data_IF_446886030043
#
_entry.id   IF_446886030043
#
_cell.length_a   1.000
_cell.length_b   1.000
_cell.length_c   1.000
_cell.angle_alpha   90.00
_cell.angle_beta   90.00
_cell.angle_gamma   90.00
#
_symmetry.space_group_name_H-M   'P 1'
#
loop_
_entity.id
_entity.type
_entity.pdbx_description
1 polymer ?
#
# COMPACT_ATOMS: atom_id res chain seq x y z
N UNK A 1 16.53 -0.33 -6.56
CA UNK A 1 15.23 -0.40 -6.44
C UNK A 1 14.34 0.81 -6.92
N UNK A 2 14.77 1.69 -7.21
CA UNK A 2 13.67 2.94 -7.89
C UNK A 2 13.33 2.51 -9.03
N UNK A 3 13.99 2.17 -9.77
CA UNK A 3 13.99 1.49 -11.26
C UNK A 3 12.59 -0.19 -11.35
N UNK A 4 12.95 -0.66 -9.79
CA UNK A 4 11.83 -1.60 -10.06
C UNK A 4 10.77 -0.99 -8.95
N UNK A 5 10.87 -0.35 -8.30
CA UNK A 5 9.27 0.50 -7.63
C UNK A 5 8.77 0.94 -8.88
N UNK A 6 9.62 1.52 -9.83
CA UNK A 6 8.97 2.35 -10.79
C UNK A 6 8.02 1.16 -12.23
N UNK A 7 8.63 -0.10 -12.13
CA UNK A 7 7.78 -0.97 -12.86
C UNK A 7 6.60 -1.36 -11.97
N UNK A 8 6.71 -2.16 -10.77
CA UNK A 8 5.49 -1.87 -9.61
C UNK A 8 4.57 -1.27 -10.09
N UNK A 9 4.73 0.37 -10.03
CA UNK A 9 3.65 1.31 -10.38
C UNK A 9 3.08 1.08 -11.27
N UNK A 10 3.74 0.95 -12.50
CA UNK A 10 3.56 0.64 -14.06
C UNK A 10 2.32 -0.73 -14.16
N UNK A 11 3.03 -1.68 -13.20
CA UNK A 11 1.75 -3.14 -13.22
C UNK A 11 0.69 -2.49 -13.06
N UNK A 12 0.96 -2.00 -11.59
CA UNK A 12 -0.22 -1.62 -10.52
C UNK A 12 -1.17 -0.48 -10.98
N UNK A 13 -0.96 0.48 -11.98
CA UNK A 13 -1.55 1.13 -12.33
C UNK A 13 -2.21 0.60 -13.85
N UNK A 14 -1.86 -0.17 -14.04
CA UNK A 14 -2.07 -1.23 -15.77
C UNK A 14 -3.33 -2.11 -14.98
N UNK A 15 -2.97 -2.84 -13.97
CA UNK A 15 -4.07 -3.55 -13.42
C UNK A 15 -5.45 -2.78 -12.66
N UNK A 16 -5.21 -1.53 -12.16
CA UNK A 16 -6.30 -0.78 -12.08
C UNK A 16 -7.27 -0.11 -12.58
N UNK A 17 -5.91 0.51 -14.20
CA UNK A 17 -6.83 1.22 -15.07
C UNK A 17 -7.97 -0.45 -16.12
N UNK A 18 -7.33 -1.83 -16.05
CA UNK A 18 -7.76 -2.76 -16.43
C UNK A 18 -9.33 -3.05 -15.72
N UNK A 19 -9.48 -3.19 -14.19
CA UNK A 19 -10.28 -3.33 -13.45
C UNK A 19 -11.46 -2.04 -13.68
N UNK A 20 -11.01 -0.81 -13.98
CA UNK A 20 -11.95 0.50 -13.84
C UNK A 20 -12.73 0.59 -15.14
N UNK A 21 -11.98 -0.20 -16.32
CA UNK A 21 -12.55 0.27 -17.80
C UNK A 21 -13.33 -1.38 -18.05
N UNK A 22 -13.84 -2.09 -16.97
CA UNK A 22 -14.28 -3.05 -16.85
C UNK A 22 -15.76 -3.31 -16.32
N UNK A 23 -15.25 -2.88 -14.91
CA UNK A 23 -15.70 -3.00 -14.01
C UNK A 23 -15.37 -1.70 -12.88
N UNK A 24 -16.67 -1.02 -12.55
CA UNK A 24 -17.07 -0.06 -11.43
C UNK A 24 -17.59 -1.00 -10.02
N UNK A 25 -16.56 -1.20 -8.86
CA UNK A 25 -16.95 -1.58 -7.91
C UNK A 25 -17.83 -0.72 -7.09
N UNK A 26 -18.12 0.32 -7.22
CA UNK A 26 -18.26 1.22 -6.07
C UNK A 26 -20.32 1.31 -6.61
N UNK A 27 -21.12 0.94 -5.98
CA UNK A 27 -22.51 0.87 -6.40
C UNK A 27 -23.63 1.75 -4.92
N UNK A 28 -23.86 2.96 -4.73
CA UNK A 28 -24.76 3.71 -4.12
C UNK A 28 -23.85 4.40 -3.21
N UNK A 29 -22.42 4.22 -2.50
CA UNK A 29 -21.68 4.50 -1.70
C UNK A 29 -20.00 5.05 -2.16
N UNK A 30 -19.32 5.67 -1.09
CA UNK A 30 -17.95 6.49 -2.13
C UNK A 30 -17.24 5.10 -1.25
N UNK A 31 -16.78 4.16 -1.85
CA UNK A 31 -14.92 3.70 -2.28
C UNK A 31 -14.60 2.29 -2.09
N UNK A 32 -13.91 1.86 -2.37
CA UNK A 32 -13.21 0.49 -2.66
C UNK A 32 -12.82 0.18 -1.03
N UNK A 33 -13.26 -1.02 -0.83
CA UNK A 33 -12.64 -1.64 0.55
C UNK A 33 -10.94 -1.28 0.40
N UNK A 34 -10.62 -1.10 1.62
CA UNK A 34 -9.03 -1.27 2.00
C UNK A 34 -8.05 -2.81 1.26
N UNK A 35 -9.14 -3.57 1.45
CA UNK A 35 -8.41 -5.04 1.14
C UNK A 35 -7.98 -4.96 -0.91
N UNK A 36 -8.61 -4.23 -1.34
CA UNK A 36 -8.44 -4.19 -2.70
C UNK A 36 -7.01 -3.34 -3.08
N UNK A 37 -6.54 -2.77 -2.40
CA UNK A 37 -5.49 -1.58 -2.11
C UNK A 37 -4.15 -2.77 -2.17
N UNK A 38 -4.20 -3.58 -1.16
CA UNK A 38 -3.28 -4.52 -0.56
C UNK A 38 -3.28 -6.01 -2.12
N UNK A 39 -4.71 -6.35 -2.06
CA UNK A 39 -4.51 -7.60 -3.44
C UNK A 39 -3.99 -6.90 -4.54
N UNK A 40 -4.30 -5.90 -5.32
CA UNK A 40 -4.31 -5.49 -6.50
C UNK A 40 -2.53 -4.97 -6.05
N UNK A 41 -2.25 -4.62 -5.50
CA UNK A 41 -0.24 -4.47 -4.87
C UNK A 41 -0.01 -5.79 -4.81
N UNK A 42 0.05 -6.33 -4.20
CA UNK A 42 0.57 -7.82 -4.19
C UNK A 42 0.40 -8.81 -5.23
N UNK A 43 -0.69 -8.76 -6.23
CA UNK A 43 -0.61 -9.13 -7.53
C UNK A 43 0.25 -8.41 -8.30
N UNK A 44 0.32 -7.37 -8.15
CA UNK A 44 1.17 -6.49 -9.06
C UNK A 44 2.76 -6.84 -9.12
N UNK A 45 3.15 -6.84 -7.49
CA UNK A 45 4.50 -7.12 -7.11
C UNK A 45 4.77 -8.20 -7.48
N UNK A 46 3.93 -9.74 -7.10
CA UNK A 46 4.18 -10.98 -7.69
C UNK A 46 4.41 -10.90 -9.32
N UNK A 47 3.48 -10.48 -9.86
CA UNK A 47 4.10 -10.60 -11.54
C UNK A 47 5.44 -10.10 -11.88
N UNK A 48 6.20 -9.47 -11.06
CA UNK A 48 7.63 -9.43 -11.04
C UNK A 48 8.85 -10.08 -10.56
N UNK A 49 8.27 -11.14 -9.66
CA UNK A 49 8.78 -12.56 -9.13
C UNK A 49 7.99 -13.46 -9.04
N UNK A 50 7.91 -13.88 -10.71
CA UNK A 50 7.22 -15.42 -10.91
C UNK A 50 8.23 -16.17 -9.79
N UNK A 51 7.32 -17.16 -9.30
CA UNK A 51 7.84 -18.31 -9.04
C UNK A 51 8.70 -18.28 -7.63
N UNK A 52 9.23 -16.67 -7.13
CA UNK A 52 10.35 -16.18 -6.42
C UNK A 52 10.28 -15.39 -5.13
N UNK A 53 8.61 -15.34 -5.08
CA UNK A 53 7.93 -14.60 -3.93
C UNK A 53 6.84 -15.41 -3.21
N UNK A 54 6.75 -14.66 -2.10
CA UNK A 54 5.59 -15.51 -1.24
C UNK A 54 4.80 -14.57 -0.85
N UNK A 55 3.80 -14.37 -0.50
CA UNK A 55 2.59 -13.14 0.26
C UNK A 55 2.08 -13.77 0.80
N UNK A 56 1.75 -13.36 1.98
CA UNK A 56 0.61 -13.55 2.82
C UNK A 56 -0.07 -12.54 3.27
N UNK A 57 -1.66 -12.53 3.39
CA UNK A 57 -2.15 -11.48 4.39
C UNK A 57 -2.67 -11.46 5.46
N UNK A 58 -3.11 -10.68 6.58
CA UNK A 58 -3.48 -10.39 7.80
C UNK A 58 -2.22 -11.02 8.53
N UNK A 59 -0.96 -10.91 7.95
CA UNK A 59 -0.22 -11.68 8.79
C UNK A 59 -0.20 -11.32 10.20
N UNK A 60 0.24 -12.49 10.77
CA UNK A 60 0.55 -12.09 12.80
C UNK A 60 1.53 -11.50 12.94
N UNK A 61 1.35 -10.68 14.04
CA UNK A 61 2.25 -9.46 14.50
C UNK A 61 2.62 -9.81 15.72
N UNK A 62 1.39 -10.40 16.24
CA UNK A 62 1.08 -10.37 17.87
C UNK A 62 0.92 -11.90 18.48
N UNK A 63 1.32 -12.20 19.91
CA UNK A 63 0.98 -13.53 20.36
C UNK A 63 -0.34 -13.69 21.08
N UNK A 64 -0.38 -12.21 21.40
CA UNK A 64 -1.94 -12.31 22.34
C UNK A 64 -2.96 -10.90 21.87
N UNK A 65 -2.03 -10.28 20.97
CA UNK A 65 -3.29 -9.45 20.40
C UNK A 65 -3.71 -9.77 19.18
N UNK A 66 -4.93 -8.99 18.47
CA UNK A 66 -5.41 -9.58 17.07
C UNK A 66 -4.47 -8.45 16.06
N UNK A 67 -3.28 -8.10 16.28
CA UNK A 67 -2.54 -7.37 15.40
C UNK A 67 -2.06 -8.16 14.25
N UNK A 68 -2.13 -7.21 13.41
CA UNK A 68 -1.68 -7.91 12.18
C UNK A 68 -1.46 -7.00 10.96
N UNK A 69 0.18 -7.39 10.05
CA UNK A 69 0.30 -6.78 8.63
C UNK A 69 -0.94 -7.01 7.84
N UNK A 70 -1.56 -5.78 6.92
CA UNK A 70 -2.39 -6.01 5.92
C UNK A 70 -2.09 -7.04 4.84
N UNK A 71 -0.60 -6.69 4.45
CA UNK A 71 0.05 -7.64 3.91
C UNK A 71 1.52 -7.60 3.82
N UNK A 72 2.51 -9.02 4.12
CA UNK A 72 3.74 -9.29 3.85
C UNK A 72 3.69 -10.06 2.46
N UNK A 73 5.05 -9.39 1.75
CA UNK A 73 5.93 -10.32 0.54
C UNK A 73 7.03 -10.44 1.07
N UNK A 74 7.45 -11.23 0.77
CA UNK A 74 8.90 -11.81 0.59
C UNK A 74 9.60 -12.20 -0.74
N UNK A 75 10.91 -11.95 -0.90
CA UNK A 75 11.69 -12.22 -2.10
C UNK A 75 12.67 -13.07 -1.41
N UNK A 76 14.01 -13.49 -2.23
CA UNK A 76 14.79 -14.23 -1.66
C UNK A 76 15.60 -12.85 -0.63
N UNK A 77 15.64 -11.65 -0.92
CA UNK A 77 16.70 -10.66 -0.91
C UNK A 77 16.21 -9.56 -0.01
N UNK A 78 14.36 -9.41 -0.26
CA UNK A 78 13.74 -8.14 0.61
C UNK A 78 12.58 -9.06 0.99
N UNK A 79 11.86 -8.29 2.36
CA UNK A 79 10.40 -8.33 2.81
C UNK A 79 9.58 -6.84 2.68
N UNK A 80 8.97 -7.12 1.99
CA UNK A 80 7.75 -5.77 1.83
C UNK A 80 6.37 -6.14 3.08
N UNK A 81 6.63 -4.79 3.80
CA UNK A 81 5.72 -4.59 5.36
C UNK A 81 4.75 -4.02 4.31
N UNK A 82 3.57 -4.25 4.05
CA UNK A 82 2.19 -3.68 3.52
C UNK A 82 1.28 -3.26 4.43
N UNK A 83 0.74 -1.96 4.80
CA UNK A 83 -0.42 -1.14 5.50
C UNK A 83 -1.67 -0.83 4.22
N UNK A 84 -2.39 -0.79 3.90
CA UNK A 84 -3.58 -0.47 3.53
C UNK A 84 -4.53 0.73 4.16
N UNK A 85 -4.98 2.18 3.82
CA UNK A 85 -5.44 3.10 4.33
C UNK A 85 -6.34 4.13 3.59
N UNK A 86 -7.94 4.07 3.92
CA UNK A 86 -8.77 5.14 2.89
C UNK A 86 -8.73 6.22 3.67
N UNK A 87 -8.78 7.54 2.99
CA UNK A 87 -8.31 8.85 4.04
C UNK A 87 -9.83 9.19 3.38
N UNK A 88 -10.96 8.60 4.46
CA UNK A 88 -12.46 8.98 4.59
C UNK A 88 -12.48 10.25 6.03
N UNK A 89 -11.44 10.38 6.57
CA UNK A 89 -11.00 11.43 7.41
C UNK A 89 -9.53 11.80 7.52
N UNK A 90 -8.84 12.84 6.89
CA UNK A 90 -7.89 13.04 6.66
C UNK A 90 -7.00 12.90 7.68
N UNK A 91 -7.43 13.38 8.99
CA UNK A 91 -6.45 14.14 10.22
C UNK A 91 -6.26 12.88 11.00
N UNK A 92 -7.35 11.63 11.33
CA UNK A 92 -7.13 10.77 11.89
C UNK A 92 -6.89 9.78 11.25
N UNK A 93 -6.74 9.34 10.06
CA UNK A 93 -5.96 8.28 9.36
C UNK A 93 -4.79 8.76 9.28
N UNK A 94 -3.96 9.68 8.89
CA UNK A 94 -2.75 10.31 9.38
C UNK A 94 -1.71 9.76 10.54
N UNK A 95 -2.80 10.22 11.48
CA UNK A 95 -2.08 9.83 12.61
C UNK A 95 -2.14 7.84 13.19
N UNK A 96 -2.95 7.24 12.45
CA UNK A 96 -3.14 5.64 12.03
C UNK A 96 -1.76 5.77 11.38
N UNK A 97 -1.83 6.10 9.78
CA UNK A 97 -0.62 5.84 9.18
C UNK A 97 0.90 5.63 10.16
N UNK A 98 1.05 6.54 10.72
CA UNK A 98 2.03 6.86 11.90
C UNK A 98 2.43 5.79 12.52
N UNK A 99 1.31 5.36 13.45
CA UNK A 99 1.40 3.95 13.89
C UNK A 99 1.70 2.99 13.57
N UNK A 100 1.17 2.74 12.39
CA UNK A 100 1.36 1.63 11.69
C UNK A 100 3.02 2.10 11.27
N UNK A 101 3.20 2.73 10.81
CA UNK A 101 4.99 3.12 10.40
C UNK A 101 6.02 2.54 11.43
N UNK A 102 5.41 3.04 12.48
CA UNK A 102 6.02 2.66 13.98
C UNK A 102 5.78 1.07 14.59
N UNK A 103 4.89 0.53 14.00
CA UNK A 103 4.27 -1.00 14.19
C UNK A 103 5.28 -2.04 13.34
N UNK A 104 5.51 -1.22 12.32
CA UNK A 104 5.97 -2.50 10.69
C UNK A 104 7.93 -1.88 11.18
N UNK A 105 8.47 -1.11 12.15
CA UNK A 105 9.88 -1.01 12.51
C UNK A 105 9.98 -1.87 13.68
N UNK A 106 9.02 -2.28 14.53
CA UNK A 106 8.90 -2.88 15.81
C UNK A 106 10.07 -4.24 15.45
N UNK A 107 10.84 -4.95 16.05
CA UNK A 107 11.74 -5.67 16.13
C UNK A 107 11.00 -6.54 16.77
N UNK A 108 9.98 -6.52 17.71
CA UNK A 108 9.28 -7.53 18.09
C UNK A 108 8.56 -8.28 16.64
N UNK A 109 7.55 -7.02 15.94
CA UNK A 109 6.77 -7.92 14.77
C UNK A 109 7.39 -8.58 13.62
N UNK A 110 8.75 -7.82 13.65
CA UNK A 110 9.47 -8.29 12.65
C UNK A 110 10.11 -9.67 13.08
N UNK A 111 10.68 -9.62 14.37
CA UNK A 111 10.83 -11.13 14.88
C UNK A 111 10.03 -12.20 14.52
N UNK A 112 8.61 -11.52 14.84
CA UNK A 112 7.70 -12.90 14.72
C UNK A 112 7.08 -12.80 13.14
N UNK A 113 7.26 -12.40 12.54
CA UNK A 113 7.16 -12.48 11.32
C UNK A 113 7.88 -13.76 10.01
N UNK A 114 9.45 -13.11 10.97
CA UNK A 114 10.38 -14.26 10.65
C UNK A 114 10.65 -15.25 11.61
N UNK A 115 10.08 -15.73 12.39
CA UNK A 115 9.87 -16.74 13.11
C UNK A 115 9.45 -18.16 12.09
N UNK A 116 8.19 -17.49 10.97
CA UNK A 116 7.75 -18.17 10.12
C UNK A 116 8.24 -19.43 9.04
N UNK A 117 9.87 -18.61 9.34
CA UNK A 117 10.62 -19.54 8.23
C UNK A 117 11.26 -20.57 8.66
N UNK A 118 11.41 -21.63 7.79
CA UNK A 118 12.41 -22.35 8.11
C UNK A 118 13.79 -22.30 8.32
N UNK A 119 14.00 -21.75 7.25
CA UNK A 119 15.79 -20.82 7.17
C UNK A 119 15.34 -19.53 7.01
N UNK A 120 15.53 -18.74 8.24
CA UNK A 120 15.73 -17.57 8.16
C UNK A 120 16.98 -17.14 7.61
N UNK A 121 16.56 -16.04 6.66
CA UNK A 121 17.60 -14.99 5.94
C UNK A 121 17.77 -13.15 6.52
N UNK A 122 18.50 -13.07 6.52
CA UNK A 122 18.37 -11.63 6.39
C UNK A 122 18.25 -10.69 5.09
N UNK A 123 16.70 -10.38 5.57
CA UNK A 123 16.48 -9.75 4.18
C UNK A 123 16.08 -8.09 4.56
N UNK A 124 16.44 -7.20 3.23
CA UNK A 124 16.37 -5.95 3.16
C UNK A 124 14.79 -5.67 3.87
N UNK A 125 14.13 -4.72 4.27
CA UNK A 125 12.85 -4.60 4.71
C UNK A 125 12.11 -3.09 4.27
N UNK A 126 11.37 -3.11 3.99
CA UNK A 126 10.47 -1.65 3.17
C UNK A 126 9.18 -2.31 4.07
N UNK A 127 9.11 -0.91 4.39
CA UNK A 127 7.43 -0.37 4.95
C UNK A 127 7.01 0.03 4.07
N UNK A 128 5.44 -0.28 3.36
CA UNK A 128 4.91 0.00 1.95
C UNK A 128 3.45 0.61 2.98
N UNK A 129 2.78 1.68 2.43
CA UNK A 129 1.77 2.72 2.73
C UNK A 129 0.94 2.34 1.77
N UNK A 130 -0.07 2.01 1.81
CA UNK A 130 -1.19 2.24 0.19
C UNK A 130 -1.88 2.68 0.62
N UNK A 131 -2.77 3.82 -0.32
CA UNK A 131 -3.70 4.60 0.42
C UNK A 131 -4.68 5.21 -0.81
N UNK A 132 -5.83 5.17 -0.53
CA UNK A 132 -6.40 5.64 -1.54
C UNK A 132 -7.36 7.28 -0.82
N UNK A 133 -7.54 7.96 -1.75
CA UNK A 133 -7.78 8.93 -1.31
C UNK A 133 -9.33 9.91 -2.62
N UNK A 134 -10.42 9.99 -1.92
CA UNK A 134 -11.38 10.75 -2.47
C UNK A 134 -11.29 12.41 -2.85
N UNK A 135 -10.94 13.26 -3.45
CA UNK A 135 -10.48 14.42 -4.01
C UNK A 135 -11.44 15.46 -3.83
N UNK A 136 -13.02 15.05 -2.84
CA UNK A 136 -13.95 15.92 -3.15
C UNK A 136 -13.80 17.22 -2.61
N UNK A 137 -13.02 16.94 -1.28
CA UNK A 137 -13.19 18.14 -0.48
C UNK A 137 -11.33 18.69 -0.11
N UNK A 138 -11.61 20.02 -0.15
CA UNK A 138 -10.57 20.87 0.28
C UNK A 138 -9.09 19.83 1.04
N UNK A 139 -9.79 19.37 2.39
CA UNK A 139 -8.85 18.72 2.97
C UNK A 139 -8.29 17.30 2.41
N UNK A 140 -9.34 16.64 1.37
CA UNK A 140 -8.94 15.11 1.08
C UNK A 140 -7.51 15.89 -0.16
N UNK A 141 -8.32 16.73 -0.89
CA UNK A 141 -7.24 17.59 -1.79
C UNK A 141 -5.77 17.93 -1.26
N UNK A 142 -5.91 18.46 0.13
CA UNK A 142 -4.35 18.79 0.32
C UNK A 142 -3.61 17.40 0.77
N UNK A 143 -4.29 16.60 1.40
CA UNK A 143 -3.50 15.05 1.37
C UNK A 143 -3.24 14.68 0.25
N UNK A 144 -3.71 14.50 -0.77
CA UNK A 144 -2.87 14.37 -2.32
C UNK A 144 -2.20 15.09 -2.76
N UNK A 145 -1.57 16.53 -2.72
CA UNK A 145 -1.12 17.46 -3.17
C UNK A 145 0.27 16.91 -2.36
N UNK A 146 0.04 17.22 -0.85
CA UNK A 146 1.52 16.78 -0.01
C UNK A 146 1.64 15.57 0.37
N UNK A 147 1.30 14.27 -0.30
CA UNK A 147 1.43 13.13 -0.35
C UNK A 147 3.02 13.19 -0.57
N UNK A 148 4.21 11.79 0.09
CA UNK A 148 4.03 11.67 1.11
C UNK A 148 4.21 12.47 2.61
N UNK A 149 4.56 13.31 2.37
CA UNK A 149 5.01 14.72 4.03
C UNK A 149 4.22 14.87 4.44
N UNK A 150 2.91 15.21 4.17
CA UNK A 150 1.59 14.96 4.96
C UNK A 150 1.93 14.10 6.07
N UNK A 151 2.74 13.31 6.00
CA UNK A 151 2.88 12.21 7.15
C UNK A 151 3.78 12.48 8.09
N UNK A 152 4.65 13.49 7.95
CA UNK A 152 5.69 14.03 8.95
C UNK A 152 6.56 13.02 9.48
N UNK A 153 7.15 12.02 8.43
CA UNK A 153 8.02 10.73 9.21
C UNK A 153 9.12 10.80 8.15
N UNK A 154 10.30 10.27 9.13
CA UNK A 154 11.53 10.53 8.31
C UNK A 154 11.29 9.69 6.69
N UNK A 155 12.69 10.08 6.09
CA UNK A 155 11.92 10.54 4.41
C UNK A 155 11.84 8.98 3.78
N UNK A 156 10.94 9.41 2.93
CA UNK A 156 10.49 7.81 1.86
C UNK A 156 11.51 7.42 1.07
N UNK A 157 11.60 6.94 0.36
CA UNK A 157 12.29 6.01 -0.44
C UNK A 157 12.23 6.37 -1.49
N UNK A 158 10.54 6.03 -1.52
CA UNK A 158 9.48 6.11 -3.03
C UNK A 158 8.19 6.59 -2.96
N UNK A 159 8.02 7.72 -3.74
CA UNK A 159 6.51 7.76 -3.45
C UNK A 159 5.89 7.98 -5.43
N UNK A 160 4.93 8.21 -5.15
CA UNK A 160 3.79 8.04 -6.09
C UNK A 160 2.44 8.08 -6.11
N UNK A 161 1.48 9.08 -7.18
CA UNK A 161 0.31 9.21 -7.18
C UNK A 161 0.20 8.35 -8.02
N UNK A 162 -1.19 7.61 -8.36
CA UNK A 162 -2.00 6.62 -9.82
C UNK A 162 -3.05 7.50 -10.07
N UNK A 163 -3.49 7.78 -10.68
CA UNK A 163 -4.85 8.81 -11.35
C UNK A 163 -5.44 8.13 -12.31
N UNK A 164 -6.79 8.58 -12.64
CA UNK A 164 -7.40 7.70 -13.49
C UNK A 164 -8.45 8.24 -14.22
N UNK A 165 -7.91 9.67 -14.60
CA UNK A 165 -8.88 11.37 -15.43
C UNK A 165 -9.07 10.23 -16.77
N UNK A 166 -7.84 9.60 -17.02
CA UNK A 166 -8.32 9.45 -18.96
C UNK A 166 -8.67 8.36 -19.02
N UNK A 167 -9.24 7.39 -17.73
CA UNK A 167 -10.07 5.93 -18.41
C UNK A 167 -11.42 6.33 -19.35
N UNK A 168 -11.67 5.24 -20.26
CA UNK A 168 -12.83 5.79 -21.24
C UNK A 168 -13.89 5.25 -20.45
N UNK A 169 -13.95 5.31 -19.71
CA UNK A 169 -15.75 4.99 -18.63
C UNK A 169 -16.36 6.28 -18.45
N UNK A 170 -17.45 6.31 -18.42
CA UNK A 170 -18.41 7.17 -17.72
C UNK A 170 -18.22 7.48 -16.15
N UNK A 171 -18.59 9.06 -15.74
CA UNK A 171 -18.59 9.19 -14.37
C UNK A 171 -17.55 10.19 -13.86
N UNK A 172 -18.04 10.78 -12.84
CA UNK A 172 -17.23 11.88 -12.42
C UNK A 172 -15.70 11.63 -11.60
N UNK A 173 -16.13 9.89 -10.69
CA UNK A 173 -15.23 9.46 -9.70
C UNK A 173 -14.25 9.61 -10.60
N UNK A 174 -13.84 9.11 -11.43
CA UNK A 174 -12.50 8.71 -12.09
C UNK A 174 -11.53 10.17 -12.07
N UNK A 175 -11.81 11.35 -11.97
CA UNK A 175 -11.32 12.86 -11.76
C UNK A 175 -10.59 13.07 -9.85
N UNK A 176 -11.72 12.01 -9.09
CA UNK A 176 -11.76 12.36 -7.84
C UNK A 176 -10.62 11.16 -6.96
N UNK A 177 -11.15 10.15 -7.92
CA UNK A 177 -10.06 8.50 -6.82
C UNK A 177 -8.70 8.86 -7.42
N UNK A 178 -7.75 8.83 -6.29
CA UNK A 178 -6.64 8.72 -6.19
C UNK A 178 -6.23 7.52 -5.59
N UNK A 179 -4.87 6.83 -5.91
CA UNK A 179 -4.00 5.67 -4.97
C UNK A 179 -2.51 6.37 -5.32
N UNK A 180 -2.19 6.88 -3.53
CA UNK A 180 -1.24 7.22 -3.23
C UNK A 180 -0.15 5.90 -2.50
N UNK A 181 0.84 5.85 -2.94
CA UNK A 181 2.28 5.15 -2.78
C UNK A 181 3.30 5.99 -1.91
N UNK A 182 3.69 5.23 -0.59
CA UNK A 182 5.18 5.32 0.10
C UNK A 182 5.64 4.33 0.25
N UNK A 183 6.82 4.17 0.03
CA UNK A 183 7.61 3.50 0.58
C UNK A 183 9.24 3.80 0.90
N UNK A 184 9.37 3.11 2.29
CA UNK A 184 10.58 3.52 3.40
C UNK A 184 11.01 2.15 3.70
N UNK A 185 12.54 2.60 3.09
CA UNK A 185 13.20 1.44 3.09
C UNK A 185 13.16 1.01 4.97
N UNK A 186 13.60 0.35 5.58
CA UNK A 186 13.23 -0.06 7.31
C UNK A 186 15.33 -0.20 7.54
N UNK A 187 15.71 -0.26 8.88
CA UNK A 187 16.65 -0.88 8.99
C UNK A 187 17.02 -1.83 9.78
#
# INVERSE_FOLDING_TARGET
>A
MQVFLDKLMARLHSRYTNIFSHYYPAHGSTGFTERNLTNNFVSALESLYPDSCLSWFEAPIGLTAKKHMDAVVFTENELFLIEAKRFTAPQSKINSVRNDIERMQSNEALLLIEKGFINPIQRQRYAVILADVWTETKSKKDIFESWPTCLKSDPFLYSKVLEFSELPVEGEWKHNYKLLVAVKKLN
#
